data_IF_899166813869
#
_entry.id   IF_899166813869
#
_cell.length_a   1.000
_cell.length_b   1.000
_cell.length_c   1.000
_cell.angle_alpha   90.00
_cell.angle_beta   90.00
_cell.angle_gamma   90.00
#
_symmetry.space_group_name_H-M   'P 1'
#
loop_
_entity.id
_entity.type
_entity.pdbx_description
1 polymer ?
#
# COMPACT_ATOMS: atom_id res chain seq x y z
N UNK A 1 -1.16 -0.06 -19.98
CA UNK A 1 0.35 -0.56 -19.48
C UNK A 1 1.02 -2.18 -20.15
N UNK A 2 1.80 -2.21 -20.98
CA UNK A 2 2.27 -3.12 -21.61
C UNK A 2 2.78 -4.02 -20.41
N UNK A 3 2.27 -5.38 -20.81
CA UNK A 3 2.71 -6.68 -19.35
C UNK A 3 4.43 -6.25 -19.15
N UNK A 4 5.10 -6.28 -20.00
CA UNK A 4 6.31 -5.89 -19.02
C UNK A 4 6.87 -4.94 -18.38
N UNK A 5 6.23 -3.62 -18.50
CA UNK A 5 5.95 -2.37 -17.99
C UNK A 5 5.22 -2.75 -16.36
N UNK A 6 4.45 -3.73 -16.51
CA UNK A 6 3.74 -3.81 -14.88
C UNK A 6 4.60 -4.61 -14.31
N UNK A 7 4.88 -5.77 -14.87
CA UNK A 7 6.09 -6.63 -14.27
C UNK A 7 7.43 -5.71 -13.93
N UNK A 8 8.27 -5.15 -14.10
CA UNK A 8 9.21 -3.87 -14.11
C UNK A 8 8.59 -2.82 -13.04
N UNK A 9 7.64 -2.45 -12.94
CA UNK A 9 6.86 -1.93 -12.22
C UNK A 9 6.75 -2.85 -10.17
N UNK A 10 6.09 -3.61 -10.61
CA UNK A 10 6.07 -4.62 -9.29
C UNK A 10 7.13 -4.77 -8.78
N UNK A 11 8.34 -5.31 -9.20
CA UNK A 11 9.53 -5.85 -9.01
C UNK A 11 10.29 -4.89 -8.31
N UNK A 12 10.45 -3.45 -9.00
CA UNK A 12 10.91 -2.00 -7.96
C UNK A 12 10.32 -2.04 -6.84
N UNK A 13 8.97 -2.06 -7.00
CA UNK A 13 8.31 -2.40 -5.50
C UNK A 13 8.53 -2.95 -4.95
N UNK A 14 8.81 -4.61 -5.00
CA UNK A 14 9.29 -5.36 -4.32
C UNK A 14 10.68 -5.28 -3.59
N UNK A 15 11.18 -4.56 -4.85
CA UNK A 15 12.65 -3.88 -4.04
C UNK A 15 12.76 -3.23 -3.40
N UNK A 16 11.78 -2.28 -3.39
CA UNK A 16 12.15 -1.36 -1.98
C UNK A 16 11.35 -1.61 -0.53
N UNK A 17 10.98 -3.01 -1.01
CA UNK A 17 10.32 -3.87 0.27
C UNK A 17 11.17 -4.55 0.99
N UNK A 18 12.18 -4.72 0.11
CA UNK A 18 13.36 -5.69 0.61
C UNK A 18 14.89 -4.84 1.01
N UNK A 19 14.67 -3.77 0.82
CA UNK A 19 15.72 -2.77 1.39
C UNK A 19 15.59 -2.55 2.41
N UNK A 20 16.85 -2.29 3.36
CA UNK A 20 16.50 -1.59 4.84
C UNK A 20 16.11 -0.28 5.15
N UNK A 21 15.37 0.08 5.70
CA UNK A 21 14.89 1.14 5.90
C UNK A 21 16.46 2.70 6.17
N UNK A 22 15.91 3.70 5.97
CA UNK A 22 16.83 4.53 6.21
C UNK A 22 16.41 5.51 7.22
N UNK A 23 15.53 5.46 7.19
CA UNK A 23 14.99 6.49 8.60
C UNK A 23 14.56 6.03 10.05
N UNK A 24 14.55 7.05 10.65
CA UNK A 24 15.11 6.49 12.34
C UNK A 24 13.62 6.30 12.98
N UNK A 25 12.24 6.40 11.70
CA UNK A 25 10.65 6.32 12.71
C UNK A 25 10.82 4.76 13.03
N UNK A 26 10.17 4.81 14.14
CA UNK A 26 9.68 3.64 14.79
C UNK A 26 8.85 2.47 14.19
N UNK A 27 9.36 1.43 14.24
CA UNK A 27 9.00 0.09 13.51
C UNK A 27 9.44 -0.21 11.44
N UNK A 28 9.79 0.93 10.97
CA UNK A 28 10.26 0.93 10.27
C UNK A 28 11.22 -0.31 9.57
N UNK A 29 11.13 -1.33 8.69
CA UNK A 29 12.24 -2.04 8.61
C UNK A 29 12.53 -2.39 7.18
N UNK A 30 11.79 -2.08 5.96
CA UNK A 30 11.72 -1.52 4.48
C UNK A 30 12.00 -0.22 4.22
N UNK A 31 12.55 -0.31 3.24
CA UNK A 31 12.30 1.18 2.54
C UNK A 31 11.23 2.25 1.78
N UNK A 32 10.24 0.69 1.70
CA UNK A 32 8.70 0.52 1.52
C UNK A 32 8.60 1.60 2.76
N UNK A 33 8.26 1.27 4.02
CA UNK A 33 8.14 1.21 5.34
C UNK A 33 8.23 3.17 5.35
N UNK A 34 9.77 3.31 5.27
CA UNK A 34 9.81 4.59 5.49
C UNK A 34 8.72 5.60 4.66
N UNK A 35 8.59 5.32 3.75
CA UNK A 35 7.45 6.00 3.18
C UNK A 35 5.81 5.84 3.91
N UNK A 36 6.08 4.82 3.89
CA UNK A 36 4.42 4.51 4.93
C UNK A 36 4.47 5.07 6.40
N UNK A 37 5.94 5.13 7.16
CA UNK A 37 5.35 5.90 8.18
C UNK A 37 6.02 7.51 8.02
N UNK A 38 6.26 7.80 7.05
CA UNK A 38 6.22 9.54 6.88
C UNK A 38 4.89 9.68 6.68
N UNK A 39 4.51 9.23 5.48
CA UNK A 39 2.61 9.59 5.51
C UNK A 39 1.72 9.39 6.48
N UNK A 40 1.99 8.33 7.45
CA UNK A 40 1.38 8.43 8.80
C UNK A 40 1.83 9.67 9.71
N UNK A 41 3.01 9.60 9.75
CA UNK A 41 3.51 10.82 10.98
C UNK A 41 2.74 12.18 10.76
N UNK A 42 2.96 12.63 9.24
CA UNK A 42 2.36 13.91 8.41
C UNK A 42 1.21 14.20 8.57
N UNK A 43 -0.01 12.83 8.43
CA UNK A 43 -1.14 12.56 8.09
C UNK A 43 -1.85 13.85 8.62
N UNK A 44 -2.11 14.27 9.55
CA UNK A 44 -2.91 15.60 10.13
C UNK A 44 -2.75 16.84 9.40
N UNK A 45 -1.59 16.95 8.68
CA UNK A 45 -0.48 18.19 8.55
C UNK A 45 -0.73 17.92 7.27
N UNK A 46 -1.45 16.86 6.22
CA UNK A 46 -1.31 16.70 5.16
C UNK A 46 -3.03 16.88 4.09
N UNK A 47 -3.34 16.50 5.15
CA UNK A 47 -4.78 15.93 4.72
C UNK A 47 -5.90 17.50 4.80
N UNK A 48 -7.17 17.38 3.99
CA UNK A 48 -7.62 18.86 4.32
C UNK A 48 -7.12 19.66 4.73
N UNK A 49 -5.72 19.96 3.87
CA UNK A 49 -4.78 21.84 3.68
C UNK A 49 -4.48 22.11 2.70
N UNK A 50 -4.28 23.55 2.59
CA UNK A 50 -4.16 23.70 1.18
C UNK A 50 -2.47 23.26 0.37
N UNK A 51 -1.74 22.80 1.03
CA UNK A 51 -0.89 21.69 0.63
C UNK A 51 -0.83 20.46 0.30
N UNK A 52 -2.06 20.24 0.76
CA UNK A 52 -2.73 18.50 0.04
C UNK A 52 -2.00 18.24 -0.99
N UNK A 53 -2.70 18.75 -2.41
CA UNK A 53 -1.91 18.22 -3.49
C UNK A 53 -0.47 18.73 -3.95
N UNK A 54 0.01 19.42 -3.32
CA UNK A 54 1.66 20.22 -3.71
C UNK A 54 2.25 18.64 -2.80
N UNK A 55 2.26 18.18 -1.67
CA UNK A 55 2.87 17.97 -0.88
C UNK A 55 2.64 16.20 -1.58
N UNK A 56 1.14 15.84 -1.61
CA UNK A 56 1.35 14.27 -2.56
C UNK A 56 1.49 14.01 -3.60
N UNK A 57 2.45 15.36 -4.76
CA UNK A 57 2.79 15.43 -6.03
C UNK A 57 4.10 15.20 -5.72
N UNK A 58 5.09 15.61 -4.62
CA UNK A 58 6.13 15.53 -3.96
C UNK A 58 6.40 14.37 -3.85
N UNK A 59 5.47 13.70 -2.60
CA UNK A 59 5.39 12.41 -1.85
C UNK A 59 5.77 11.54 -3.17
N UNK A 60 4.80 11.54 -4.37
CA UNK A 60 5.46 10.38 -5.06
C UNK A 60 6.19 10.48 -6.41
N UNK A 61 6.62 11.73 -6.23
CA UNK A 61 8.05 11.87 -7.13
C UNK A 61 9.11 11.71 -6.46
N UNK A 62 9.36 11.28 -5.28
CA UNK A 62 10.27 11.43 -4.31
C UNK A 62 10.26 9.50 -4.14
N UNK A 63 8.98 9.47 -4.40
CA UNK A 63 8.28 7.53 -3.96
C UNK A 63 9.35 7.01 -5.91
N UNK A 64 8.83 7.84 -7.03
CA UNK A 64 9.34 7.07 -8.03
C UNK A 64 10.86 7.26 -8.33
N UNK A 65 11.71 8.33 -7.70
CA UNK A 65 13.17 8.91 -7.74
C UNK A 65 13.62 6.99 -7.16
N UNK A 66 13.06 6.88 -5.99
CA UNK A 66 13.76 5.98 -4.98
C UNK A 66 13.04 4.64 -6.02
N UNK A 67 12.45 4.33 -6.65
CA UNK A 67 12.07 3.19 -7.43
C UNK A 67 13.27 3.12 -8.79
N UNK A 68 13.32 4.32 -9.22
CA UNK A 68 14.52 4.28 -9.86
C UNK A 68 16.21 4.16 -10.03
N UNK A 69 16.62 5.00 -8.72
CA UNK A 69 17.46 5.38 -8.44
C UNK A 69 18.10 4.02 -7.60
N UNK A 70 17.33 3.26 -6.34
CA UNK A 70 17.51 2.64 -5.82
C UNK A 70 17.32 1.10 -6.02
N UNK A 71 16.67 0.81 -7.17
CA UNK A 71 15.79 0.12 -7.71
C UNK A 71 15.78 -0.79 -9.25
N UNK A 72 16.38 0.64 -9.85
CA UNK A 72 16.43 0.38 -11.23
C UNK A 72 15.18 0.50 -12.13
N UNK A 73 14.38 1.26 -11.78
CA UNK A 73 13.29 0.80 -12.33
C UNK A 73 13.61 2.14 -13.79
N UNK A 74 13.05 1.71 -14.91
CA UNK A 74 13.28 2.79 -15.96
C UNK A 74 11.62 3.55 -16.67
N UNK A 75 10.99 2.88 -16.28
CA UNK A 75 9.05 3.37 -16.44
C UNK A 75 8.82 4.20 -15.47
N UNK A 76 7.61 5.56 -16.07
CA UNK A 76 7.70 6.30 -15.31
C UNK A 76 6.44 5.91 -14.12
N UNK A 77 5.58 6.56 -13.13
CA UNK A 77 4.77 6.80 -12.06
C UNK A 77 3.93 6.09 -13.11
N UNK A 78 3.07 5.09 -12.48
CA UNK A 78 2.19 4.23 -12.54
C UNK A 78 0.98 5.50 -12.02
N UNK A 79 -0.14 5.34 -12.96
CA UNK A 79 -1.32 6.15 -12.60
C UNK A 79 -2.91 4.77 -12.58
N UNK A 80 -4.02 4.89 -11.85
CA UNK A 80 -5.24 4.38 -11.84
C UNK A 80 -5.85 5.32 -12.46
N UNK A 81 -7.22 4.91 -13.79
CA UNK A 81 -8.14 5.60 -14.41
C UNK A 81 -9.29 4.96 -13.93
N UNK A 82 -10.53 5.85 -13.49
CA UNK A 82 -11.32 5.67 -13.17
C UNK A 82 -11.74 4.15 -13.84
N UNK A 83 -12.55 3.45 -13.05
CA UNK A 83 -13.61 2.06 -13.64
C UNK A 83 -14.46 1.92 -13.38
N UNK A 84 -15.39 1.97 -14.36
CA UNK A 84 -17.28 1.72 -14.17
C UNK A 84 -17.31 0.71 -13.26
N UNK A 85 -16.41 -0.41 -12.95
CA UNK A 85 -16.59 -1.27 -12.22
C UNK A 85 -15.35 -1.71 -11.26
N UNK A 86 -15.18 -1.39 -10.03
CA UNK A 86 -13.76 -1.04 -9.44
C UNK A 86 -13.18 -2.61 -9.18
N UNK A 87 -14.48 -3.39 -9.13
CA UNK A 87 -13.94 -4.79 -8.99
C UNK A 87 -13.42 -5.88 -10.04
N UNK A 88 -13.84 -5.03 -11.39
CA UNK A 88 -13.37 -5.62 -12.35
C UNK A 88 -12.15 -4.75 -13.06
N UNK A 89 -11.56 -3.88 -12.10
CA UNK A 89 -10.32 -2.78 -12.50
C UNK A 89 -9.08 -3.80 -12.90
N UNK A 90 -8.70 -3.45 -13.96
CA UNK A 90 -7.22 -4.75 -14.44
C UNK A 90 -6.12 -3.65 -13.13
N UNK A 91 -6.05 -3.07 -12.11
CA UNK A 91 -5.64 -3.11 -11.48
C UNK A 91 -5.31 -4.12 -10.23
N UNK A 92 -6.81 -4.77 -9.84
CA UNK A 92 -6.59 -5.98 -9.29
C UNK A 92 -6.60 -7.41 -9.87
N UNK A 93 -5.87 -7.40 -11.28
CA UNK A 93 -5.48 -8.52 -11.77
C UNK A 93 -4.27 -9.46 -10.90
N UNK A 94 -4.90 -10.36 -10.65
CA UNK A 94 -3.56 -11.10 -10.24
C UNK A 94 -2.80 -12.02 -10.65
N UNK A 95 -2.61 -11.69 -11.86
CA UNK A 95 -1.28 -12.16 -12.43
C UNK A 95 -0.75 -11.17 -13.13
N UNK A 96 -1.04 -10.02 -12.90
CA UNK A 96 0.07 -8.74 -13.59
C UNK A 96 -0.13 -7.53 -13.36
N UNK A 97 -0.66 -7.45 -12.43
CA UNK A 97 -1.30 -6.14 -11.05
C UNK A 97 -0.96 -6.23 -9.89
N UNK A 98 -1.55 -6.06 -9.00
CA UNK A 98 -1.48 -5.76 -7.26
C UNK A 98 -2.18 -6.48 -6.72
N UNK A 99 -2.77 -7.91 -7.18
CA UNK A 99 -3.83 -8.81 -6.10
C UNK A 99 -4.97 -8.29 -5.93
N UNK A 100 -5.61 -9.26 -6.00
CA UNK A 100 -7.46 -8.63 -5.55
C UNK A 100 -8.14 -9.38 -4.46
N UNK A 101 -9.26 -9.47 -4.25
CA UNK A 101 -9.67 -9.26 -3.03
C UNK A 101 -9.43 -10.80 -2.01
N UNK A 102 -9.36 -10.33 -0.49
CA UNK A 102 -8.45 -11.13 0.53
C UNK A 102 -9.77 -11.53 0.90
N UNK A 103 -11.28 -11.91 0.94
CA UNK A 103 -12.15 -12.90 1.24
C UNK A 103 -13.78 -12.41 0.38
N UNK A 104 -14.87 -13.25 0.67
CA UNK A 104 -15.80 -12.94 0.15
C UNK A 104 -16.53 -11.53 1.00
N UNK A 105 -17.65 -11.06 0.18
CA UNK A 105 -18.02 -9.39 0.88
C UNK A 105 -18.96 -10.02 2.09
N UNK A 106 -18.86 -11.18 2.68
CA UNK A 106 -19.37 -11.29 3.63
C UNK A 106 -18.96 -10.74 5.02
N UNK A 107 -17.21 -10.73 5.37
CA UNK A 107 -16.92 -10.22 6.24
C UNK A 107 -16.92 -8.60 6.71
N UNK A 108 -17.53 -8.10 7.69
CA UNK A 108 -17.20 -6.66 7.83
C UNK A 108 -16.26 -6.01 8.07
N UNK A 109 -16.36 -4.40 7.60
CA UNK A 109 -15.37 -4.26 7.74
C UNK A 109 -14.16 -3.63 8.60
N UNK A 110 -12.61 -4.10 8.49
CA UNK A 110 -11.83 -4.22 9.75
C UNK A 110 -11.71 -2.88 10.24
N UNK A 111 -12.41 -2.18 9.28
CA UNK A 111 -11.92 -0.94 9.54
C UNK A 111 -13.23 0.04 10.93
N UNK A 112 -14.68 -1.04 10.61
CA UNK A 112 -15.44 -0.39 11.00
C UNK A 112 -15.91 1.29 10.18
N UNK A 113 -17.35 1.42 10.63
CA UNK A 113 -18.19 2.37 10.20
C UNK A 113 -17.88 3.11 11.43
N UNK A 114 -17.39 2.98 12.58
CA UNK A 114 -18.06 3.08 13.95
C UNK A 114 -17.00 3.59 14.50
N UNK A 115 -16.72 4.79 15.46
CA UNK A 115 -15.94 5.71 15.69
C UNK A 115 -15.22 4.70 17.12
N UNK A 116 -15.55 3.62 17.24
CA UNK A 116 -15.42 2.47 18.70
C UNK A 116 -13.53 2.49 18.32
N UNK A 117 -12.86 2.43 20.01
CA UNK A 117 -11.39 1.92 20.21
C UNK A 117 -11.63 1.00 19.53
N UNK A 118 -10.41 0.71 19.32
CA UNK A 118 -9.40 -0.27 18.47
C UNK A 118 -8.68 -1.85 19.50
N UNK A 119 -9.68 -2.16 20.66
CA UNK A 119 -9.49 -2.50 21.15
C UNK A 119 -9.07 -4.20 21.40
N UNK A 120 -10.48 -4.78 19.92
CA UNK A 120 -10.13 -6.19 19.59
C UNK A 120 -9.90 -6.28 18.05
N UNK A 121 -8.85 -5.77 17.98
CA UNK A 121 -8.34 -5.70 16.44
C UNK A 121 -7.13 -7.21 15.86
N UNK A 122 -7.23 -7.91 17.12
CA UNK A 122 -6.13 -8.96 16.56
C UNK A 122 -6.72 -10.37 16.21
N UNK A 123 -8.11 -10.63 15.54
CA UNK A 123 -8.14 -12.06 15.91
C UNK A 123 -8.78 -12.11 14.53
N UNK A 124 -8.64 -11.52 13.57
CA UNK A 124 -9.47 -11.24 11.94
C UNK A 124 -8.16 -11.77 10.60
N UNK A 125 -7.02 -11.24 10.99
CA UNK A 125 -6.16 -11.39 9.71
C UNK A 125 -6.04 -12.49 8.97
N UNK A 126 -5.80 -13.03 9.25
CA UNK A 126 -5.80 -14.50 8.79
C UNK A 126 -6.47 -14.70 7.67
N UNK A 127 -7.68 -14.30 8.47
CA UNK A 127 -9.01 -14.71 7.17
C UNK A 127 -9.25 -13.70 5.69
N UNK A 128 -8.58 -12.20 6.62
CA UNK A 128 -9.15 -11.45 5.48
C UNK A 128 -7.02 -10.61 4.74
N UNK A 129 -6.61 -11.81 4.60
CA UNK A 129 -5.59 -11.49 4.05
C UNK A 129 -5.68 -11.71 2.18
N UNK A 130 -4.95 -10.77 1.45
CA UNK A 130 -4.74 -10.91 -0.05
C UNK A 130 -4.65 -11.88 -0.40
N UNK A 131 -5.19 -12.98 -0.84
CA UNK A 131 -4.40 -14.45 -1.24
C UNK A 131 -4.00 -14.80 -2.49
N UNK A 132 -4.20 -13.47 -3.66
CA UNK A 132 -3.14 -13.76 -4.83
C UNK A 132 -2.45 -12.40 -5.02
N UNK A 133 -1.97 -12.64 -6.53
CA UNK A 133 -1.17 -11.79 -6.56
C UNK A 133 0.51 -11.54 -6.28
N UNK A 134 1.30 -10.55 -6.68
CA UNK A 134 2.98 -10.00 -6.50
C UNK A 134 2.78 -10.20 -4.82
N UNK A 135 1.65 -9.42 -3.92
CA UNK A 135 1.46 -9.16 -3.12
C UNK A 135 0.77 -9.76 -2.06
N UNK A 136 0.60 -10.79 -2.06
CA UNK A 136 -0.32 -12.20 -1.14
C UNK A 136 0.82 -11.99 0.14
N UNK A 137 2.10 -12.55 0.16
CA UNK A 137 2.93 -12.32 1.02
C UNK A 137 3.52 -11.50 1.31
N UNK A 138 2.96 -10.60 1.32
CA UNK A 138 3.44 -8.62 1.34
C UNK A 138 3.02 -8.97 3.29
N UNK A 139 3.83 -8.52 4.18
CA UNK A 139 3.63 -8.48 5.38
C UNK A 139 3.70 -6.61 5.68
N UNK A 140 2.35 -6.05 6.28
CA UNK A 140 2.68 -4.62 6.83
C UNK A 140 2.91 -4.93 7.87
N UNK A 141 3.99 -3.86 8.49
CA UNK A 141 4.32 -3.89 9.76
C UNK A 141 3.49 -2.47 10.16
N UNK A 142 3.33 -1.48 9.69
CA UNK A 142 3.06 -0.17 10.34
C UNK A 142 1.32 -0.17 9.92
N UNK A 143 0.65 0.50 11.10
CA UNK A 143 -0.77 0.50 11.21
C UNK A 143 -1.07 -0.49 11.50
N UNK A 144 -2.87 -0.40 12.47
CA UNK A 144 -3.73 0.73 11.85
C UNK A 144 -3.36 1.98 12.43
N UNK A 145 -3.48 2.89 11.28
CA UNK A 145 -3.15 4.27 12.54
C UNK A 145 -1.67 4.58 12.64
N UNK A 146 -1.07 4.86 13.81
CA UNK A 146 0.08 5.20 14.85
C UNK A 146 0.58 3.54 14.77
N UNK A 147 -0.23 2.58 14.70
CA UNK A 147 0.25 1.30 15.58
C UNK A 147 0.96 0.95 14.97
N UNK A 148 2.19 0.02 15.54
CA UNK A 148 3.34 -0.60 14.81
C UNK A 148 2.81 -2.35 15.22
N UNK A 149 2.27 -3.24 13.94
CA UNK A 149 1.62 -4.40 14.29
C UNK A 149 1.73 -5.45 12.97
N UNK A 150 2.90 -6.37 13.03
CA UNK A 150 2.53 -7.48 11.95
C UNK A 150 1.53 -8.06 11.40
N UNK A 151 0.93 -7.46 10.14
CA UNK A 151 -0.16 -7.98 9.60
C UNK A 151 -0.20 -8.41 8.26
N UNK A 152 -1.42 -8.86 8.06
CA UNK A 152 -1.58 -9.11 6.41
C UNK A 152 -2.08 -7.75 5.49
N UNK A 153 -1.83 -7.67 4.25
CA UNK A 153 -2.48 -6.90 3.71
C UNK A 153 -3.86 -7.02 3.64
N UNK A 154 -4.99 -6.54 3.27
CA UNK A 154 -6.33 -6.53 3.60
C UNK A 154 -6.99 -6.14 2.69
N UNK A 155 -7.81 -6.23 1.98
CA UNK A 155 -8.65 -5.69 0.27
C UNK A 155 -9.81 -6.10 0.77
N UNK A 156 -11.24 -5.11 0.69
CA UNK A 156 -12.35 -5.19 0.48
C UNK A 156 -13.11 -4.75 -0.53
N UNK A 157 -12.76 -4.77 -1.91
CA UNK A 157 -13.29 -4.27 -3.18
C UNK A 157 -14.51 -3.63 -3.44
N UNK A 158 -15.44 -2.42 -3.25
CA UNK A 158 -16.33 -2.60 -3.28
C UNK A 158 -16.61 -1.03 -4.19
#
# INVERSE_FOLDING_TARGET
>A
MHLKKKSDYIEAVKCLQSKPATTSFQGVRTRFDDFQALHINLAEVIHAVGQFLGWHRQFLFVYEKALREECGYQGAQSYVSSFPDIAKSPIFDPHTSFGGNDVDSTHPDMFGTDHSPATNRSSGWGERCVKDGPFASYEVVLGPGKLINDHSLVRNIN
#
